data_IF_145101532103
#
_entry.id   IF_145101532103
#
_cell.length_a   1.000
_cell.length_b   1.000
_cell.length_c   1.000
_cell.angle_alpha   90.00
_cell.angle_beta   90.00
_cell.angle_gamma   90.00
#
_symmetry.space_group_name_H-M   'P 1'
#
loop_
_entity.id
_entity.type
_entity.pdbx_description
1 polymer ?
#
# COMPACT_ATOMS: atom_id res chain seq x y z
N UNK A 1 12.28 -6.51 -34.13
CA UNK A 1 11.32 -6.96 -32.76
C UNK A 1 11.41 -6.98 -31.66
N UNK A 2 11.63 -5.76 -30.06
CA UNK A 2 11.86 -6.18 -29.52
C UNK A 2 10.36 -6.10 -28.78
N UNK A 3 10.45 -6.80 -26.93
CA UNK A 3 9.70 -7.71 -26.09
C UNK A 3 8.83 -6.60 -25.42
N UNK A 4 7.64 -7.33 -25.16
CA UNK A 4 6.31 -6.68 -24.89
C UNK A 4 7.29 -6.19 -22.93
N UNK A 5 6.62 -5.16 -22.50
CA UNK A 5 7.10 -4.81 -21.18
C UNK A 5 6.30 -5.54 -20.67
N UNK A 6 6.85 -6.30 -19.62
CA UNK A 6 6.03 -6.83 -18.41
C UNK A 6 6.01 -5.71 -17.24
N UNK A 7 4.89 -5.56 -17.10
CA UNK A 7 4.20 -4.62 -15.80
C UNK A 7 5.01 -5.60 -14.68
N UNK A 8 6.25 -5.07 -14.31
CA UNK A 8 6.77 -5.56 -13.11
C UNK A 8 5.93 -4.82 -11.97
N UNK A 9 5.68 -5.88 -11.20
CA UNK A 9 5.66 -5.34 -9.92
C UNK A 9 6.49 -4.59 -9.15
N UNK A 10 6.48 -3.16 -8.54
CA UNK A 10 7.36 -2.33 -8.27
C UNK A 10 8.84 -3.17 -7.46
N UNK A 11 9.58 -2.82 -8.35
CA UNK A 11 11.24 -3.31 -7.42
C UNK A 11 11.46 -2.90 -6.20
N UNK A 12 11.75 -3.53 -5.18
CA UNK A 12 12.06 -3.05 -3.62
C UNK A 12 12.58 -1.89 -3.80
N UNK A 13 13.46 -1.33 -4.85
CA UNK A 13 14.54 -0.22 -4.95
C UNK A 13 12.85 0.81 -5.12
N UNK A 14 11.80 1.07 -5.79
CA UNK A 14 10.85 1.91 -6.33
C UNK A 14 9.98 2.23 -4.89
N UNK A 15 10.12 1.35 -3.94
CA UNK A 15 10.18 1.62 -2.24
C UNK A 15 10.55 2.54 -1.44
N UNK A 16 11.61 2.22 -1.63
CA UNK A 16 12.86 3.70 -0.87
C UNK A 16 13.00 4.62 -1.48
N UNK A 17 12.63 5.06 -2.80
CA UNK A 17 12.33 6.54 -3.24
C UNK A 17 11.06 7.21 -2.81
N UNK A 18 9.75 6.25 -3.11
CA UNK A 18 8.74 7.06 -2.57
C UNK A 18 8.37 7.59 -1.26
N UNK A 19 9.14 6.69 -0.32
CA UNK A 19 9.54 7.83 1.28
C UNK A 19 9.94 8.66 1.19
N UNK A 20 10.26 9.37 -0.20
CA UNK A 20 11.00 10.97 -0.29
C UNK A 20 10.32 11.72 -1.20
N UNK A 21 9.24 10.99 -0.96
CA UNK A 21 7.92 12.46 -1.23
C UNK A 21 6.74 12.36 -0.91
N UNK A 22 6.50 11.53 0.19
CA UNK A 22 5.54 11.61 1.43
C UNK A 22 4.91 10.96 1.84
N UNK A 23 4.76 10.54 3.17
CA UNK A 23 4.42 9.36 3.71
C UNK A 23 2.79 9.79 4.34
N UNK A 24 2.09 9.08 4.49
CA UNK A 24 0.82 8.80 5.13
C UNK A 24 0.95 8.27 6.60
N UNK A 25 0.93 9.65 7.58
CA UNK A 25 1.46 9.29 9.28
C UNK A 25 -0.07 8.71 9.76
N UNK A 26 -0.31 6.93 9.72
CA UNK A 26 -1.41 6.45 10.87
C UNK A 26 -0.84 6.14 11.94
N UNK A 27 -2.14 6.87 13.12
CA UNK A 27 -2.15 6.83 14.30
C UNK A 27 -2.89 5.76 14.70
N UNK A 28 -2.83 4.86 15.48
CA UNK A 28 -3.79 4.06 15.73
C UNK A 28 -3.88 3.73 17.12
N UNK A 29 -5.41 4.25 17.49
CA UNK A 29 -5.90 4.37 18.55
C UNK A 29 -6.15 3.30 20.01
N UNK A 30 -6.36 2.23 18.76
CA UNK A 30 -6.22 1.12 19.02
C UNK A 30 -5.23 0.45 19.90
N UNK A 31 -3.90 0.55 19.92
CA UNK A 31 -2.73 0.31 19.84
C UNK A 31 -2.04 1.05 20.28
N UNK A 32 -2.27 2.80 20.28
CA UNK A 32 -1.42 3.81 20.53
C UNK A 32 -0.08 3.53 19.75
N UNK A 33 -0.29 3.13 18.45
CA UNK A 33 1.04 3.29 17.98
C UNK A 33 0.62 3.81 16.55
N UNK A 34 2.47 4.66 16.13
CA UNK A 34 2.03 5.29 14.58
C UNK A 34 2.98 4.81 13.89
N UNK A 35 2.39 4.46 12.71
CA UNK A 35 3.01 3.83 11.57
C UNK A 35 2.75 4.43 9.99
N UNK A 36 3.86 5.09 9.36
CA UNK A 36 4.42 5.58 8.39
C UNK A 36 4.01 4.53 7.00
N UNK A 37 3.29 5.02 6.34
CA UNK A 37 2.83 4.25 5.21
C UNK A 37 3.03 5.04 3.74
N UNK A 38 4.33 4.83 3.04
CA UNK A 38 4.42 4.85 1.80
C UNK A 38 3.02 5.46 0.77
N UNK A 39 3.49 6.79 0.42
CA UNK A 39 2.32 7.11 -0.61
C UNK A 39 2.69 7.26 -2.36
N UNK A 40 2.18 6.27 -3.04
CA UNK A 40 2.24 5.74 -4.54
C UNK A 40 1.36 6.26 -5.46
N UNK A 41 1.57 7.25 -6.24
CA UNK A 41 0.61 7.30 -7.42
C UNK A 41 -1.25 7.83 -6.95
N UNK A 42 -0.78 8.79 -5.28
CA UNK A 42 -1.88 9.10 -5.31
C UNK A 42 -2.71 8.06 -3.96
N UNK A 43 -2.21 6.51 -4.38
CA UNK A 43 -2.49 5.54 -3.89
C UNK A 43 -1.84 5.03 -2.38
N UNK A 44 -2.46 4.48 -1.01
CA UNK A 44 -1.17 3.60 -0.75
C UNK A 44 -1.40 2.16 -0.62
N UNK A 45 -0.75 1.01 -0.32
CA UNK A 45 -1.01 -0.04 -0.54
C UNK A 45 -1.71 -0.61 0.31
N UNK A 46 -2.72 -1.32 0.02
CA UNK A 46 -3.70 -1.90 1.06
C UNK A 46 -3.11 -3.12 1.82
N UNK A 47 -1.72 -3.65 1.40
CA UNK A 47 -1.10 -4.43 1.70
C UNK A 47 -0.39 -4.17 3.25
N UNK A 48 -0.30 -2.81 2.80
CA UNK A 48 0.78 -2.27 4.36
C UNK A 48 -0.20 -1.73 5.40
N UNK A 49 -1.66 -2.42 4.91
CA UNK A 49 -2.46 -2.31 6.32
C UNK A 49 -2.28 -3.56 7.33
N UNK A 50 -1.57 -4.50 6.72
CA UNK A 50 -1.38 -5.34 7.72
C UNK A 50 -0.45 -5.40 8.51
N UNK A 51 0.50 -4.63 8.20
CA UNK A 51 1.57 -3.45 9.45
C UNK A 51 0.80 -3.39 10.42
N UNK A 52 -0.54 -2.91 10.39
CA UNK A 52 -1.78 -2.10 11.49
C UNK A 52 -1.74 -3.33 12.15
N UNK A 53 -0.96 -3.99 12.81
CA UNK A 53 -1.81 -5.01 13.82
C UNK A 53 -1.71 -4.55 15.52
N UNK A 54 -2.58 -5.35 16.13
CA UNK A 54 -2.63 -5.33 17.68
C UNK A 54 -1.61 -6.44 18.17
N UNK A 55 -1.21 -6.34 19.49
CA UNK A 55 -0.59 -7.40 20.35
C UNK A 55 -1.39 -8.58 20.46
N UNK A 56 -2.62 -9.14 19.90
CA UNK A 56 -3.10 -10.29 19.87
C UNK A 56 -2.15 -11.10 18.41
N UNK A 57 -2.27 -12.21 18.82
CA UNK A 57 -0.93 -13.59 18.18
C UNK A 57 -2.17 -13.89 17.06
N UNK A 58 -3.27 -13.86 17.14
CA UNK A 58 -4.33 -14.24 16.34
C UNK A 58 -5.09 -13.07 15.01
N UNK A 59 -4.21 -11.48 15.42
CA UNK A 59 -4.51 -10.67 14.59
C UNK A 59 -3.45 -10.41 13.33
N UNK A 60 -4.21 -10.80 12.06
CA UNK A 60 -3.33 -10.70 10.94
C UNK A 60 -3.31 -9.33 10.23
N UNK A 61 -4.12 -8.22 10.90
CA UNK A 61 -3.27 -6.78 10.89
C UNK A 61 -5.14 -6.39 9.69
N UNK A 62 -4.80 -5.28 9.72
CA UNK A 62 -5.96 -4.29 9.39
C UNK A 62 -6.25 -4.45 7.86
N UNK A 63 -7.17 -4.94 6.85
CA UNK A 63 -7.88 -4.46 5.75
C UNK A 63 -8.55 -3.61 5.23
N UNK A 64 -8.45 -3.34 3.85
CA UNK A 64 -9.36 -2.45 3.71
C UNK A 64 -10.86 -2.83 3.08
N UNK A 65 -12.04 -2.23 3.89
CA UNK A 65 -12.78 -2.11 3.48
C UNK A 65 -13.75 -1.28 2.36
N UNK A 66 -13.58 -1.41 0.79
CA UNK A 66 -13.94 -0.77 0.25
C UNK A 66 -15.30 -1.91 -0.88
N UNK A 67 -16.48 -1.68 -0.86
CA UNK A 67 -17.49 -2.34 -1.10
C UNK A 67 -17.07 -2.07 -2.82
N UNK A 68 -17.52 -2.85 -4.00
CA UNK A 68 -17.33 -2.67 -5.24
C UNK A 68 -16.25 -2.02 -6.05
N UNK A 69 -15.27 -1.69 -4.55
CA UNK A 69 -13.58 -1.20 -5.45
C UNK A 69 -13.65 -0.05 -5.89
N UNK A 70 -14.70 1.30 -5.27
CA UNK A 70 -15.18 2.34 -5.59
C UNK A 70 -13.35 3.13 -5.83
N UNK A 71 -12.65 2.84 -4.65
CA UNK A 71 -11.53 3.92 -4.13
C UNK A 71 -10.24 2.65 -3.94
N UNK A 72 -10.77 1.86 -4.69
CA UNK A 72 -9.32 0.22 -4.60
C UNK A 72 -8.48 0.23 -6.19
N UNK A 73 -8.31 1.17 -6.07
CA UNK A 73 -6.69 0.74 -7.77
C UNK A 73 -6.68 -0.65 -8.15
N UNK A 74 -7.48 -1.81 -8.56
CA UNK A 74 -6.62 -3.01 -8.69
C UNK A 74 -5.74 -3.12 -9.67
N UNK A 75 -5.47 -2.56 -10.82
CA UNK A 75 -4.17 -3.01 -11.57
C UNK A 75 -3.54 -1.19 -12.11
N UNK A 76 -2.40 -1.44 -11.81
CA UNK A 76 -1.34 -0.32 -12.95
C UNK A 76 -1.59 -0.60 -14.03
N UNK A 77 -2.15 -0.02 -14.89
CA UNK A 77 -2.56 0.13 -16.48
C UNK A 77 -1.58 1.19 -17.27
N UNK A 78 -1.11 0.78 -18.04
CA UNK A 78 -0.64 1.88 -19.03
C UNK A 78 -1.41 1.93 -20.34
N UNK A 79 -2.31 1.52 -20.74
CA UNK A 79 -3.30 0.68 -22.01
C UNK A 79 -4.63 1.64 -21.65
N UNK A 80 -5.10 2.15 -22.73
CA UNK A 80 -6.27 3.30 -22.38
C UNK A 80 -7.31 2.60 -23.07
#
# INVERSE_FOLDING_TARGET
MPKTGKAAAPSENDLVEQAARGGLEVKDTRTNKTYNIAVADNAIRAVDLKKLKTEDADDLGLVSYDPAFLNTASCRSSIT
#
